data_IF_250099153802
#
_entry.id   IF_250099153802
#
_cell.length_a   1.000
_cell.length_b   1.000
_cell.length_c   1.000
_cell.angle_alpha   90.00
_cell.angle_beta   90.00
_cell.angle_gamma   90.00
#
_symmetry.space_group_name_H-M   'P 1'
#
loop_
_entity.id
_entity.type
_entity.pdbx_description
1 polymer ?
#
# COMPACT_ATOMS: atom_id res chain seq x y z
N UNK A 1 -15.73 20.59 11.14
CA UNK A 1 -17.20 20.52 11.24
C UNK A 1 -17.37 19.19 10.14
N UNK A 2 -17.55 18.41 11.18
CA UNK A 2 -17.87 16.50 10.53
C UNK A 2 -19.50 16.40 10.39
N UNK A 3 -20.29 16.57 9.37
CA UNK A 3 -21.05 16.43 8.77
C UNK A 3 -21.95 15.19 8.80
N UNK A 4 -23.55 14.99 9.65
CA UNK A 4 -23.62 13.76 10.02
C UNK A 4 -24.90 13.64 8.49
N UNK A 5 -24.28 12.58 7.50
CA UNK A 5 -25.47 12.35 6.77
C UNK A 5 -26.30 11.39 7.07
N UNK A 6 -27.73 12.11 6.87
CA UNK A 6 -28.73 11.14 7.81
C UNK A 6 -29.09 9.73 7.20
N UNK A 7 -29.09 8.65 7.74
CA UNK A 7 -29.28 7.67 6.95
C UNK A 7 -31.05 7.12 6.69
N UNK A 8 -31.25 6.45 5.54
CA UNK A 8 -32.70 6.28 5.28
C UNK A 8 -33.43 5.53 6.42
N UNK A 9 -34.26 6.54 7.29
CA UNK A 9 -34.80 5.53 8.34
C UNK A 9 -35.86 4.28 7.21
N UNK A 10 -35.55 2.93 8.62
CA UNK A 10 -36.08 1.74 8.20
C UNK A 10 -35.45 1.28 7.16
N UNK A 11 -34.39 1.36 6.72
CA UNK A 11 -33.96 0.95 5.22
C UNK A 11 -33.23 -0.49 5.64
N UNK A 12 -34.29 -1.44 5.08
CA UNK A 12 -33.97 -3.05 5.44
C UNK A 12 -32.56 -3.64 5.39
N UNK A 13 -32.12 -2.96 4.61
CA UNK A 13 -30.30 -3.26 3.93
C UNK A 13 -29.78 -3.13 5.39
N UNK A 14 -29.78 -1.97 5.76
CA UNK A 14 -28.71 -1.18 6.91
C UNK A 14 -28.85 -2.55 8.04
N UNK A 15 -30.07 -3.06 8.59
CA UNK A 15 -30.17 -4.11 9.79
C UNK A 15 -29.29 -5.59 9.36
N UNK A 16 -29.05 -5.99 8.06
CA UNK A 16 -28.58 -7.01 7.73
C UNK A 16 -26.82 -7.04 7.60
N UNK A 17 -26.09 -7.53 8.02
CA UNK A 17 -24.67 -7.31 7.91
C UNK A 17 -24.69 -8.54 7.48
N UNK A 18 -24.64 -7.54 5.84
CA UNK A 18 -24.54 -9.29 4.71
C UNK A 18 -22.51 -9.56 5.11
N UNK A 19 -22.60 -10.72 4.68
CA UNK A 19 -21.24 -11.21 4.57
C UNK A 19 -20.40 -10.97 3.80
N UNK A 20 -19.51 -10.02 3.35
CA UNK A 20 -19.17 -9.54 2.09
C UNK A 20 -18.48 -10.37 1.39
N UNK A 21 -18.81 -10.48 -0.07
CA UNK A 21 -18.40 -11.31 -1.38
C UNK A 21 -17.56 -11.65 -0.84
N UNK A 22 -17.43 -13.09 -1.14
CA UNK A 22 -15.73 -13.36 -1.05
C UNK A 22 -15.28 -13.22 -2.32
N UNK A 23 -15.89 -13.27 -3.72
CA UNK A 23 -15.63 -13.16 -4.58
C UNK A 23 -14.13 -12.12 -4.73
N UNK A 24 -15.41 -10.46 -4.07
CA UNK A 24 -15.02 -9.50 -4.41
C UNK A 24 -13.84 -8.96 -3.67
N UNK A 25 -14.02 -9.47 -2.00
CA UNK A 25 -12.68 -9.48 -1.39
C UNK A 25 -11.63 -9.91 -2.18
N UNK A 26 -11.73 -11.09 -2.23
CA UNK A 26 -10.49 -11.34 -3.52
C UNK A 26 -10.00 -11.09 -4.36
N UNK A 27 -10.84 -10.08 -5.05
CA UNK A 27 -10.53 -8.99 -6.28
C UNK A 27 -9.86 -7.81 -5.72
N UNK A 28 -10.53 -7.09 -4.37
CA UNK A 28 -9.66 -5.97 -4.10
C UNK A 28 -8.26 -6.35 -3.45
N UNK A 29 -8.18 -7.44 -2.22
CA UNK A 29 -7.01 -8.27 -2.54
C UNK A 29 -5.92 -8.22 -3.42
N UNK A 30 -6.64 -8.47 -4.22
CA UNK A 30 -5.48 -8.75 -5.69
C UNK A 30 -5.39 -7.51 -6.73
N UNK A 31 -6.00 -6.69 -6.36
CA UNK A 31 -6.04 -5.35 -6.52
C UNK A 31 -5.04 -4.73 -5.82
N UNK A 32 -4.82 -4.53 -4.53
CA UNK A 32 -3.62 -4.38 -3.53
C UNK A 32 -2.26 -4.69 -3.80
N UNK A 33 -2.15 -6.13 -4.68
CA UNK A 33 -0.79 -6.54 -4.54
C UNK A 33 0.30 -5.62 -5.02
N UNK A 34 1.38 -6.34 -5.18
CA UNK A 34 2.39 -5.30 -5.67
C UNK A 34 2.29 -5.39 -7.15
N UNK A 35 2.79 -4.72 -7.93
CA UNK A 35 3.40 -4.88 -9.31
C UNK A 35 3.99 -6.17 -9.96
N UNK A 36 5.26 -6.40 -9.33
CA UNK A 36 6.06 -7.76 -9.41
C UNK A 36 5.04 -9.24 -8.73
N UNK A 37 4.27 -8.83 -8.05
CA UNK A 37 3.38 -10.32 -7.73
C UNK A 37 2.20 -10.58 -8.85
N UNK A 38 2.03 -9.68 -9.58
CA UNK A 38 1.19 -9.50 -10.38
C UNK A 38 1.36 -9.48 -11.94
N UNK A 39 2.53 -9.15 -12.42
CA UNK A 39 2.65 -9.66 -13.67
C UNK A 39 3.91 -10.10 -13.95
N UNK A 40 4.45 -10.87 -14.51
CA UNK A 40 5.95 -11.46 -14.64
C UNK A 40 7.05 -9.98 -15.30
N UNK A 41 6.41 -9.03 -16.35
CA UNK A 41 7.21 -8.49 -16.18
C UNK A 41 6.43 -6.63 -16.40
N UNK A 42 7.46 -5.59 -16.51
CA UNK A 42 6.79 -4.27 -15.76
C UNK A 42 5.75 -3.68 -17.12
N UNK A 43 4.53 -3.53 -16.76
CA UNK A 43 3.73 -3.16 -18.11
C UNK A 43 3.66 -1.65 -18.38
N UNK A 44 4.18 -1.07 -17.64
CA UNK A 44 4.58 0.81 -17.78
C UNK A 44 5.91 1.04 -17.47
N UNK A 45 6.45 2.22 -17.68
CA UNK A 45 7.77 2.85 -18.05
C UNK A 45 8.05 3.10 -16.31
N UNK A 46 7.08 3.73 -15.80
CA UNK A 46 6.87 3.88 -14.62
C UNK A 46 7.50 2.90 -13.58
N UNK A 47 6.96 1.52 -13.77
CA UNK A 47 6.95 0.21 -12.87
C UNK A 47 8.48 -0.32 -13.31
N UNK A 48 9.41 0.00 -15.04
CA UNK A 48 10.79 -0.66 -14.89
C UNK A 48 11.33 0.01 -14.26
N UNK A 49 11.64 1.46 -13.77
CA UNK A 49 12.03 2.07 -12.49
C UNK A 49 11.73 1.66 -11.28
N UNK A 50 11.05 0.87 -10.91
CA UNK A 50 10.63 0.33 -9.49
C UNK A 50 10.72 -1.34 -9.18
N UNK A 51 11.07 -1.96 -10.70
CA UNK A 51 10.91 -3.28 -10.65
C UNK A 51 12.00 -4.05 -10.25
N UNK A 52 13.23 -4.08 -9.94
CA UNK A 52 14.21 -4.71 -9.77
C UNK A 52 14.81 -3.63 -8.51
N UNK A 53 14.23 -3.81 -7.70
CA UNK A 53 14.81 -2.40 -5.99
C UNK A 53 15.78 -3.12 -5.08
N UNK A 54 16.06 -4.31 -5.30
CA UNK A 54 17.15 -4.83 -5.00
C UNK A 54 18.72 -4.38 -5.40
N UNK A 55 19.38 -3.72 -4.19
CA UNK A 55 20.58 -3.16 -4.82
C UNK A 55 21.59 -4.20 -4.98
N UNK A 56 22.55 -3.86 -6.05
CA UNK A 56 23.70 -5.15 -6.70
C UNK A 56 24.69 -4.84 -5.52
N UNK A 57 24.92 -3.74 -4.51
CA UNK A 57 26.15 -3.95 -3.33
C UNK A 57 25.14 -3.96 -2.11
N UNK A 58 25.17 -5.20 -1.36
CA UNK A 58 24.28 -5.00 0.10
C UNK A 58 24.81 -3.81 1.17
N UNK A 59 24.06 -3.14 1.15
CA UNK A 59 24.33 -2.19 1.97
C UNK A 59 23.38 -2.21 3.56
N UNK A 60 25.30 -2.53 4.22
CA UNK A 60 25.00 -2.58 5.88
C UNK A 60 24.71 -1.09 6.56
N UNK A 61 23.51 -0.44 6.68
CA UNK A 61 22.65 0.12 7.26
C UNK A 61 23.11 0.77 9.02
N UNK A 62 23.56 -0.14 9.06
CA UNK A 62 24.04 -0.63 10.61
C UNK A 62 25.60 0.03 11.20
N UNK A 63 26.62 -0.15 9.94
CA UNK A 63 28.05 -0.02 10.18
C UNK A 63 28.07 1.12 10.10
N UNK A 64 28.45 2.06 11.27
CA UNK A 64 28.67 3.37 11.37
C UNK A 64 29.60 4.19 10.69
N UNK A 65 30.81 3.19 9.71
CA UNK A 65 31.59 3.29 9.06
C UNK A 65 31.47 3.91 7.59
N UNK A 66 30.11 3.41 7.18
CA UNK A 66 29.34 3.46 5.53
C UNK A 66 28.57 4.14 5.90
N UNK A 67 27.63 4.18 7.07
CA UNK A 67 25.82 4.76 6.97
C UNK A 67 25.99 6.35 7.78
N UNK A 68 25.94 7.27 6.85
CA UNK A 68 26.01 8.43 7.12
C UNK A 68 24.43 9.49 7.42
N UNK A 69 23.47 8.69 7.91
CA UNK A 69 22.08 9.47 7.54
C UNK A 69 22.00 10.81 7.97
N UNK A 70 21.06 11.34 7.38
CA UNK A 70 21.23 13.19 8.34
C UNK A 70 20.55 12.99 9.10
N UNK A 71 20.74 13.61 10.21
CA UNK A 71 19.68 13.70 12.08
C UNK A 71 19.47 15.02 11.92
N UNK A 72 18.16 15.23 12.09
CA UNK A 72 17.54 16.50 12.33
C UNK A 72 18.08 16.30 13.83
N UNK A 73 18.22 17.91 14.18
CA UNK A 73 19.07 18.81 15.46
C UNK A 73 17.84 19.62 15.50
N UNK A 74 17.89 20.39 17.08
CA UNK A 74 17.48 21.22 17.41
C UNK A 74 16.83 22.69 16.57
N UNK A 75 18.74 23.27 15.67
CA UNK A 75 18.99 23.85 14.90
C UNK A 75 18.18 23.45 13.20
N UNK A 76 17.61 22.32 12.84
CA UNK A 76 17.62 21.74 11.85
C UNK A 76 15.98 21.11 11.56
#
# INVERSE_FOLDING_TARGET
PVHVITKKPMSWHDHIEEPADATFLNIIHHAALEPTKKYPEPQTESQEIGWNTTPLIQVDRTDRRLHFPRRKTENT
#
